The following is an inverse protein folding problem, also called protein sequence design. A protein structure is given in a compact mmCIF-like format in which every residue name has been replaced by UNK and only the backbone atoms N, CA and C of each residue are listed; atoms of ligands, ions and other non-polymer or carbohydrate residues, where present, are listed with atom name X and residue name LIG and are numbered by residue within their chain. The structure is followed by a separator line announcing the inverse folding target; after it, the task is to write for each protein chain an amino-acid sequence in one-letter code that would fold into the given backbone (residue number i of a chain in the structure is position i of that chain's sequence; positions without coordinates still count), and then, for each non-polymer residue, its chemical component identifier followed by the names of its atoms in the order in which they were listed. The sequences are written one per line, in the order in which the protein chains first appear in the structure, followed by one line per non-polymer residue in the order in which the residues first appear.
data_IF_270377564143
#
_entry.id   IF_270377564143
#
_cell.length_a   1.000
_cell.length_b   1.000
_cell.length_c   1.000
_cell.angle_alpha   90.00
_cell.angle_beta   90.00
_cell.angle_gamma   90.00
#
_symmetry.space_group_name_H-M   'P 1'
#
loop_
_entity.id
_entity.type
_entity.pdbx_description
1 polymer ?
#
# COMPACT_ATOMS: atom_id res chain seq x y z
N UNK A 1 -36.56 12.74 22.18
CA UNK A 1 -35.51 13.72 21.61
C UNK A 1 -34.17 12.96 22.28
N UNK A 2 -33.61 11.60 21.38
CA UNK A 2 -32.20 11.24 21.73
C UNK A 2 -31.40 12.13 20.22
N UNK A 3 -30.38 12.85 21.58
CA UNK A 3 -29.22 13.38 20.65
C UNK A 3 -28.43 12.42 20.28
N UNK A 4 -28.12 12.14 18.82
CA UNK A 4 -27.15 11.39 18.38
C UNK A 4 -26.16 11.72 18.26
N UNK A 5 -24.83 11.50 19.55
CA UNK A 5 -23.44 12.08 19.78
C UNK A 5 -22.51 11.43 17.93
N UNK A 6 -22.47 12.32 17.25
CA UNK A 6 -21.71 11.89 16.52
C UNK A 6 -19.96 11.41 17.01
N UNK A 7 -19.81 10.48 17.19
CA UNK A 7 -18.45 9.84 17.29
C UNK A 7 -17.97 10.80 16.09
N UNK A 8 -17.19 12.16 16.39
CA UNK A 8 -16.48 12.77 15.46
C UNK A 8 -14.74 11.19 15.22
N UNK A 9 -15.13 10.32 14.48
CA UNK A 9 -13.87 9.81 14.25
C UNK A 9 -12.00 10.75 13.71
N UNK A 10 -11.68 11.15 14.90
CA UNK A 10 -10.29 11.67 14.28
C UNK A 10 -9.47 11.36 13.30
N UNK A 11 -9.65 11.78 12.30
CA UNK A 11 -8.54 11.22 10.91
C UNK A 11 -7.07 11.37 11.89
N UNK A 12 -6.75 10.24 12.33
CA UNK A 12 -5.15 10.41 12.68
C UNK A 12 -4.36 10.20 11.49
N UNK A 13 -3.73 11.24 10.87
CA UNK A 13 -2.81 11.16 10.21
C UNK A 13 -1.83 10.20 10.88
N UNK A 14 -1.36 8.98 9.67
CA UNK A 14 -0.03 8.15 10.06
C UNK A 14 1.50 9.31 10.55
N UNK A 15 1.50 9.59 9.71
CA UNK A 15 2.30 11.26 9.86
C UNK A 15 2.75 11.31 11.35
N UNK A 16 1.55 12.34 11.61
CA UNK A 16 1.64 12.88 12.93
C UNK A 16 1.75 11.71 14.31
N UNK A 17 1.17 10.67 14.15
CA UNK A 17 1.07 9.31 14.89
C UNK A 17 2.55 9.11 14.72
N UNK A 18 3.17 8.56 13.90
CA UNK A 18 4.23 8.06 14.42
C UNK A 18 5.51 9.68 14.56
N UNK A 19 5.27 11.03 14.39
CA UNK A 19 5.51 11.95 14.55
C UNK A 19 5.89 11.93 16.48
N UNK A 20 4.36 11.74 16.94
CA UNK A 20 3.71 12.10 17.96
C UNK A 20 4.22 10.65 19.30
N UNK A 21 4.35 9.21 18.40
CA UNK A 21 5.03 8.20 18.78
C UNK A 21 6.70 8.76 19.19
N UNK A 22 6.91 9.02 18.47
CA UNK A 22 8.94 9.20 18.40
C UNK A 22 9.12 10.14 19.32
N UNK A 23 7.97 10.97 19.57
CA UNK A 23 8.42 12.11 20.96
C UNK A 23 8.25 11.16 22.14
N UNK A 24 7.42 10.26 22.32
CA UNK A 24 6.96 9.31 23.99
C UNK A 24 8.15 8.85 23.96
N UNK A 25 8.84 7.77 22.83
CA UNK A 25 10.06 7.06 22.85
C UNK A 25 11.26 7.62 23.19
N UNK A 26 11.38 8.78 22.56
CA UNK A 26 12.84 9.57 22.60
C UNK A 26 13.57 9.98 24.15
N UNK A 27 13.04 9.92 24.84
CA UNK A 27 13.92 9.91 25.92
C UNK A 27 12.96 9.01 27.23
N UNK A 28 12.37 8.24 26.53
CA UNK A 28 11.92 6.78 27.46
C UNK A 28 13.21 6.02 27.80
N UNK A 29 13.56 6.07 29.74
CA UNK A 29 14.60 5.52 30.02
C UNK A 29 15.17 3.72 29.78
N UNK A 30 13.51 3.53 29.27
CA UNK A 30 13.71 1.74 28.83
C UNK A 30 14.84 1.71 27.71
N UNK A 31 13.80 2.56 26.64
CA UNK A 31 14.34 2.57 25.64
C UNK A 31 15.75 2.95 25.34
N UNK A 32 16.05 4.13 25.79
CA UNK A 32 17.76 4.13 26.04
C UNK A 32 18.30 3.39 26.96
N UNK A 33 18.01 2.82 27.87
CA UNK A 33 18.74 1.50 28.37
C UNK A 33 18.93 0.65 27.50
N UNK A 34 17.78 -0.08 26.43
CA UNK A 34 18.31 -0.75 25.21
C UNK A 34 19.13 -0.44 24.79
N UNK A 35 18.81 1.03 23.81
CA UNK A 35 19.77 1.19 23.06
C UNK A 35 21.16 1.54 23.52
N UNK A 36 21.21 1.81 24.57
CA UNK A 36 22.71 1.69 25.00
C UNK A 36 23.64 0.33 25.44
N UNK A 37 22.82 -0.99 25.83
CA UNK A 37 23.07 -2.02 25.81
C UNK A 37 23.92 -2.79 24.38
N UNK A 38 23.38 -2.01 22.93
CA UNK A 38 23.91 -2.49 22.11
C UNK A 38 25.16 -2.13 21.60
N UNK A 39 25.51 -1.12 22.69
CA UNK A 39 27.37 -0.55 22.20
C UNK A 39 27.55 0.25 20.81
N UNK A 40 26.87 0.63 20.44
CA UNK A 40 26.54 1.74 18.86
C UNK A 40 28.24 2.15 19.11
N UNK A 41 28.15 3.28 19.89
CA UNK A 41 29.36 4.11 20.36
C UNK A 41 30.43 3.71 21.79
N UNK A 42 31.25 4.48 22.43
CA UNK A 42 31.62 4.03 23.44
C UNK A 42 30.76 5.10 24.19
N UNK A 43 30.23 6.18 23.46
CA UNK A 43 29.58 7.39 24.63
C UNK A 43 28.25 6.40 24.89
N UNK A 44 27.84 7.07 25.98
CA UNK A 44 25.94 6.82 26.45
C UNK A 44 25.58 7.66 25.44
N UNK A 45 24.09 7.44 24.31
CA UNK A 45 23.45 7.84 24.19
C UNK A 45 22.13 8.37 25.62
N UNK A 46 21.82 10.19 24.91
CA UNK A 46 20.95 10.19 25.90
C UNK A 46 19.61 10.92 25.50
N UNK A 47 19.16 10.25 24.38
CA UNK A 47 18.16 10.86 23.14
C UNK A 47 18.26 9.10 22.18
N UNK A 48 17.13 9.25 21.99
CA UNK A 48 17.14 8.20 20.54
C UNK A 48 17.15 9.25 19.64
N UNK A 49 17.21 10.63 19.35
CA UNK A 49 17.44 11.77 17.90
C UNK A 49 18.93 11.76 18.21
N UNK A 50 19.69 11.48 19.51
CA UNK A 50 21.39 11.20 19.18
C UNK A 50 21.87 10.41 18.22
N UNK A 51 20.83 9.05 18.58
CA UNK A 51 21.14 7.52 17.89
C UNK A 51 21.03 7.95 16.32
N UNK A 52 19.72 8.69 16.02
CA UNK A 52 19.68 8.69 15.34
C UNK A 52 20.57 9.73 13.88
N UNK A 53 21.08 10.87 14.71
CA UNK A 53 22.29 11.62 14.09
C UNK A 53 23.26 10.84 14.04
N UNK A 54 23.74 9.87 14.82
CA UNK A 54 24.96 9.17 14.73
C UNK A 54 24.55 7.77 13.91
N UNK A 55 23.40 7.61 13.32
CA UNK A 55 22.82 6.91 11.87
C UNK A 55 23.51 7.40 10.79
N UNK A 56 22.95 8.70 10.81
CA UNK A 56 23.33 10.19 9.83
C UNK A 56 22.20 10.51 9.39
N UNK A 57 21.36 10.69 10.29
CA UNK A 57 20.08 11.39 10.14
C UNK A 57 20.01 13.09 9.28
N UNK A 58 21.03 13.77 10.18
CA UNK A 58 21.42 14.84 9.28
C UNK A 58 22.85 15.13 8.80
N UNK A 59 23.71 13.87 8.76
CA UNK A 59 24.83 13.08 8.17
C UNK A 59 25.18 14.03 6.44
N UNK A 60 26.17 13.52 6.43
CA UNK A 60 26.90 13.46 4.92
C UNK A 60 26.70 12.64 4.19
N UNK A 61 26.15 12.47 3.04
CA UNK A 61 25.28 11.44 2.21
C UNK A 61 26.38 10.49 2.27
N UNK A 62 28.00 10.13 2.87
CA UNK A 62 28.89 9.17 2.45
C UNK A 62 29.63 9.22 3.69
N UNK A 63 29.08 9.08 4.99
CA UNK A 63 29.49 9.35 6.46
C UNK A 63 29.63 7.49 6.70
N UNK A 64 30.90 6.94 6.83
CA UNK A 64 31.11 5.26 6.82
C UNK A 64 30.75 5.35 8.53
N UNK A 65 31.22 6.21 9.33
CA UNK A 65 31.19 5.70 11.07
C UNK A 65 29.15 5.74 10.78
N UNK A 66 28.16 6.89 10.47
CA UNK A 66 26.92 6.78 10.16
C UNK A 66 26.59 5.46 9.70
N UNK A 67 27.24 4.58 8.73
CA UNK A 67 26.82 3.18 8.09
C UNK A 67 26.73 2.34 8.84
N UNK A 68 28.17 2.81 9.99
CA UNK A 68 28.32 1.41 10.66
C UNK A 68 27.49 1.67 11.69
N UNK A 69 27.40 2.63 12.72
CA UNK A 69 25.87 2.53 13.40
C UNK A 69 24.64 2.15 13.07
N UNK A 70 24.25 2.04 11.56
CA UNK A 70 23.57 1.88 10.74
C UNK A 70 23.19 0.70 10.69
N UNK A 71 24.58 0.04 10.25
CA UNK A 71 24.63 -1.63 10.35
C UNK A 71 24.50 -2.20 11.39
N UNK A 72 24.89 -2.06 12.47
CA UNK A 72 24.45 -2.58 13.73
C UNK A 72 23.08 -2.65 14.47
N UNK A 73 22.10 -1.64 14.19
CA UNK A 73 21.02 -1.15 14.12
C UNK A 73 20.21 -2.32 13.96
N UNK A 74 20.01 -2.03 12.10
CA UNK A 74 19.58 -3.10 11.11
C UNK A 74 19.86 -4.50 11.30
N UNK A 75 21.22 -5.05 11.47
CA UNK A 75 21.09 -6.21 12.37
C UNK A 75 20.47 -6.58 13.64
N UNK A 76 20.40 -5.61 14.22
CA UNK A 76 18.81 -6.16 15.56
C UNK A 76 17.94 -6.09 14.87
N UNK A 77 17.40 -5.24 14.11
CA UNK A 77 16.10 -4.69 13.40
C UNK A 77 15.48 -6.24 13.24
N UNK A 78 16.02 -7.23 12.91
CA UNK A 78 15.65 -8.71 11.94
C UNK A 78 14.79 -9.19 13.79
N UNK A 79 14.83 -8.74 14.55
CA UNK A 79 14.21 -9.51 16.01
C UNK A 79 13.67 -8.38 16.81
N UNK A 80 14.48 -7.44 16.97
CA UNK A 80 14.10 -5.79 17.65
C UNK A 80 13.41 -5.12 17.51
N UNK A 81 11.89 -4.70 17.96
CA UNK A 81 11.39 -3.69 17.40
C UNK A 81 11.75 -1.95 17.50
N UNK A 82 12.50 -1.84 18.49
CA UNK A 82 12.85 -0.47 18.73
C UNK A 82 13.75 -0.58 17.81
N UNK A 83 15.01 -1.61 17.15
CA UNK A 83 15.67 -1.30 16.33
C UNK A 83 14.92 -1.15 15.43
N UNK A 84 13.95 -1.85 15.04
CA UNK A 84 13.08 -1.66 13.57
C UNK A 84 12.86 -0.10 13.53
N UNK A 85 11.98 0.24 14.64
CA UNK A 85 11.35 1.72 14.54
C UNK A 85 12.37 2.58 14.68
N UNK A 86 13.73 2.39 14.47
CA UNK A 86 14.57 3.63 14.89
C UNK A 86 15.10 3.70 13.41
N UNK A 87 14.73 2.68 12.84
CA UNK A 87 15.62 2.19 11.12
C UNK A 87 14.06 3.44 10.39
N UNK A 88 13.45 2.57 10.88
CA UNK A 88 11.88 3.35 10.28
C UNK A 88 11.91 4.97 10.39
N UNK A 89 12.76 5.42 11.69
CA UNK A 89 12.70 7.06 11.54
C UNK A 89 13.90 7.19 10.60
N UNK A 90 14.94 6.94 10.90
CA UNK A 90 16.20 7.34 9.75
C UNK A 90 15.82 7.43 8.36
N UNK A 91 15.03 6.23 7.82
CA UNK A 91 14.21 6.16 5.85
C UNK A 91 12.78 7.37 5.87
N UNK A 92 12.19 7.48 6.94
CA UNK A 92 10.96 8.04 6.58
C UNK A 92 11.38 9.53 6.07
N UNK A 93 12.12 10.22 5.84
CA UNK A 93 11.96 11.98 5.40
C UNK A 93 12.25 11.00 3.47
N UNK A 94 13.62 10.70 3.28
CA UNK A 94 13.51 9.92 2.06
C UNK A 94 12.18 9.24 1.73
N UNK A 95 11.29 8.02 2.32
CA UNK A 95 10.13 7.87 2.20
C UNK A 95 8.98 8.72 1.86
N UNK A 96 8.65 9.57 2.71
CA UNK A 96 8.13 10.99 1.93
C UNK A 96 7.84 11.42 0.88
N UNK A 97 9.62 11.72 0.74
CA UNK A 97 9.92 11.80 -0.53
C UNK A 97 9.55 11.17 -2.20
N UNK A 98 8.97 9.97 -1.73
CA UNK A 98 9.11 9.01 -2.57
C UNK A 98 8.03 8.92 -2.79
N UNK A 99 6.78 8.78 -1.94
CA UNK A 99 5.45 9.12 -1.79
C UNK A 99 4.40 10.76 -2.75
N UNK A 100 5.77 11.14 -2.57
CA UNK A 100 5.14 13.11 -2.96
C UNK A 100 5.35 12.57 -4.07
N UNK A 101 6.48 11.80 -4.57
CA UNK A 101 7.15 11.90 -6.29
C UNK A 101 5.75 11.22 -6.93
N UNK A 102 5.50 9.98 -6.19
CA UNK A 102 4.39 8.26 -6.84
C UNK A 102 3.34 8.85 -6.85
N UNK A 103 3.21 9.80 -5.77
CA UNK A 103 1.45 10.14 -5.48
C UNK A 103 1.32 11.60 -7.11
N UNK A 104 1.87 12.23 -7.22
CA UNK A 104 1.70 13.17 -8.49
C UNK A 104 1.83 12.54 -9.84
N UNK A 105 2.11 10.95 -9.68
CA UNK A 105 2.28 10.50 -11.60
C UNK A 105 0.62 9.11 -11.11
N UNK A 106 0.70 8.97 -10.49
CA UNK A 106 -0.88 8.03 -10.03
C UNK A 106 -1.92 8.91 -9.56
N UNK A 107 -2.67 8.36 -10.37
CA UNK A 107 -4.52 8.93 -10.08
C UNK A 107 -4.87 8.96 -8.23
N UNK A 108 -4.26 8.05 -7.16
CA UNK A 108 -4.70 7.88 -6.29
C UNK A 108 -3.96 8.51 -5.31
N UNK A 109 -2.86 9.52 -5.63
CA UNK A 109 -3.15 10.80 -4.87
C UNK A 109 -1.81 10.28 -3.56
N UNK A 110 -1.59 11.18 -3.06
CA UNK A 110 -0.59 11.25 -1.70
C UNK A 110 -0.42 10.04 -0.79
N UNK A 111 -1.55 10.26 -0.38
CA UNK A 111 -2.31 9.35 0.72
C UNK A 111 -1.62 7.77 0.27
N UNK A 112 -2.57 7.86 -0.41
CA UNK A 112 -2.24 5.85 -1.34
C UNK A 112 -0.84 5.55 -1.25
N UNK A 113 -0.13 6.72 -2.12
CA UNK A 113 1.44 6.38 -2.47
C UNK A 113 2.15 5.92 -1.14
N UNK A 114 1.74 6.78 0.09
CA UNK A 114 2.22 6.36 1.30
C UNK A 114 1.80 6.01 2.17
N UNK A 115 0.78 5.42 1.88
CA UNK A 115 0.12 3.80 3.09
C UNK A 115 1.01 2.56 2.32
N UNK A 116 1.38 2.65 0.53
CA UNK A 116 1.98 1.87 -0.08
C UNK A 116 3.18 1.43 0.71
N UNK A 117 3.66 2.68 0.65
CA UNK A 117 5.52 2.70 0.93
C UNK A 117 5.59 2.01 2.73
N UNK A 118 4.44 2.73 3.40
CA UNK A 118 4.56 2.84 4.93
C UNK A 118 4.28 1.30 5.08
N UNK A 119 3.45 0.56 4.35
CA UNK A 119 2.93 -1.02 4.69
C UNK A 119 4.65 -1.74 4.07
N UNK A 120 5.19 -1.22 3.18
CA UNK A 120 5.95 -2.27 2.70
C UNK A 120 7.66 -1.98 3.65
N UNK A 121 7.98 -0.83 4.37
CA UNK A 121 8.71 -0.21 5.20
C UNK A 121 8.94 -0.98 6.12
N UNK A 122 8.36 -1.79 7.10
CA UNK A 122 8.65 -2.87 7.79
C UNK A 122 8.86 -4.23 7.45
N UNK A 123 8.51 -4.48 6.51
CA UNK A 123 8.66 -6.12 5.99
C UNK A 123 10.05 -5.38 5.12
N UNK A 124 10.52 -4.69 4.75
CA UNK A 124 12.14 -4.58 4.06
C UNK A 124 12.91 -4.34 5.29
N UNK A 125 12.65 -3.46 6.40
CA UNK A 125 13.68 -3.39 7.03
C UNK A 125 13.83 -4.55 8.08
N UNK A 126 12.96 -5.19 8.60
CA UNK A 126 13.40 -6.86 9.33
C UNK A 126 13.62 -7.74 8.41
N UNK A 127 13.76 -7.25 6.80
CA UNK A 127 14.47 -8.69 6.01
C UNK A 127 15.46 -7.72 5.38
N UNK A 128 15.95 -7.05 5.58
CA UNK A 128 17.17 -6.38 4.77
C UNK A 128 18.14 -7.36 5.18
N UNK A 129 19.18 -8.07 4.42
CA UNK A 129 19.99 -8.70 3.43
C UNK A 129 21.15 -7.90 3.89
N UNK A 130 21.49 -7.45 5.61
CA UNK A 130 22.50 -6.54 5.79
C UNK A 130 24.00 -7.29 5.56
N UNK A 131 24.47 -8.42 5.44
CA UNK A 131 25.60 -8.98 5.07
C UNK A 131 26.07 -8.85 3.41
N UNK A 132 24.84 -9.01 2.70
CA UNK A 132 25.26 -8.73 1.10
C UNK A 132 25.11 -7.34 0.79
N UNK A 133 25.28 -6.56 1.56
CA UNK A 133 24.52 -4.97 1.27
C UNK A 133 24.66 -3.98 2.34
N UNK A 134 26.50 -4.23 2.86
CA UNK A 134 26.94 -3.96 4.52
C UNK A 134 26.85 -2.03 3.78
N UNK A 135 26.94 -1.28 2.73
CA UNK A 135 27.15 -0.03 2.89
C UNK A 135 25.96 0.47 1.86
N UNK A 136 25.70 2.04 1.89
CA UNK A 136 24.42 2.71 2.30
C UNK A 136 23.29 2.67 2.25
N UNK A 137 23.36 1.55 3.54
CA UNK A 137 22.22 0.93 3.75
C UNK A 137 20.95 1.86 4.06
N UNK A 138 20.89 3.07 4.19
CA UNK A 138 19.46 3.69 4.33
C UNK A 138 19.43 3.90 2.87
N UNK A 139 20.21 4.39 1.65
CA UNK A 139 19.72 4.40 0.45
C UNK A 139 18.83 3.18 -0.46
N UNK A 140 19.94 1.88 0.16
CA UNK A 140 19.28 0.89 -0.60
C UNK A 140 18.06 0.15 0.10
N UNK A 141 18.05 0.50 1.43
CA UNK A 141 16.32 0.45 2.47
C UNK A 141 15.25 1.13 0.99
N UNK A 142 15.36 2.08 1.65
CA UNK A 142 14.71 3.14 0.41
C UNK A 142 14.33 2.15 -0.75
N UNK A 143 15.38 2.17 -1.69
CA UNK A 143 15.46 1.45 -2.96
C UNK A 143 14.14 0.45 -3.01
N UNK A 144 14.74 -0.24 -2.06
CA UNK A 144 14.33 -1.48 -2.10
C UNK A 144 12.38 -1.37 -1.42
N UNK A 145 11.83 -0.36 -0.73
CA UNK A 145 10.47 -0.08 -0.37
C UNK A 145 9.88 0.35 -1.19
N UNK A 146 10.93 1.32 -2.39
CA UNK A 146 10.24 1.86 -3.72
C UNK A 146 10.22 0.60 -4.70
N UNK A 147 10.52 0.03 -4.45
CA UNK A 147 10.74 -1.43 -5.51
C UNK A 147 9.63 -2.11 -5.32
N UNK A 148 8.84 -2.60 -4.26
CA UNK A 148 7.68 -3.39 -3.66
C UNK A 148 7.23 -2.60 -3.78
N UNK A 149 6.54 -1.38 -3.15
CA UNK A 149 5.55 -0.46 -3.00
C UNK A 149 5.11 -0.14 -4.62
N UNK A 150 6.03 0.11 -5.85
CA UNK A 150 5.52 0.23 -6.54
C UNK A 150 5.89 -0.23 -8.40
N UNK A 151 6.98 -1.23 -8.13
CA UNK A 151 8.17 -1.12 -8.93
C UNK A 151 7.28 -3.01 -9.59
N UNK A 152 7.62 -3.80 -8.20
CA UNK A 152 7.56 -5.43 -8.16
C UNK A 152 6.21 -5.52 -8.78
N UNK A 153 5.21 -4.95 -8.50
CA UNK A 153 4.00 -5.13 -9.31
C UNK A 153 3.62 -4.96 -10.77
N UNK A 154 4.57 -3.83 -11.35
CA UNK A 154 4.75 -3.71 -12.78
C UNK A 154 5.43 -4.24 -13.26
N UNK A 155 6.60 -4.49 -12.66
CA UNK A 155 7.67 -6.10 -13.19
C UNK A 155 6.80 -7.45 -13.33
N UNK A 156 5.80 -8.00 -12.41
CA UNK A 156 5.54 -9.11 -12.69
C UNK A 156 4.23 -8.46 -14.10
N UNK A 157 5.17 -9.84 -14.96
CA UNK A 157 4.00 -9.61 -16.35
C UNK A 157 2.75 -9.74 -15.50
N UNK A 158 1.48 -8.75 -16.20
CA UNK A 158 0.29 -9.08 -15.87
C UNK A 158 -0.20 -10.78 -16.44
N UNK A 159 -0.17 -11.51 -15.55
CA UNK A 159 -0.20 -13.20 -15.80
C UNK A 159 -1.61 -13.12 -15.09
N UNK A 160 -2.62 -11.94 -15.89
CA UNK A 160 -4.14 -12.06 -15.76
C UNK A 160 -4.84 -11.98 -14.25
N UNK A 161 -4.21 -10.59 -13.32
CA UNK A 161 -4.79 -10.41 -12.32
C UNK A 161 -6.25 -10.67 -12.14
N UNK A 162 -6.93 -11.40 -11.42
CA UNK A 162 -8.24 -12.01 -11.22
C UNK A 162 -8.94 -10.59 -11.03
N UNK A 163 -9.82 -9.69 -11.75
CA UNK A 163 -10.68 -9.20 -11.49
C UNK A 163 -11.34 -9.08 -10.15
N UNK A 164 -11.34 -10.32 -9.58
CA UNK A 164 -11.79 -10.52 -7.69
C UNK A 164 -10.36 -9.85 -7.17
N UNK A 165 -9.62 -10.15 -7.55
CA UNK A 165 -8.18 -9.53 -7.09
C UNK A 165 -8.19 -7.51 -6.55
N UNK A 166 -9.00 -7.51 -7.41
CA UNK A 166 -9.33 -6.02 -7.70
C UNK A 166 -10.09 -5.89 -6.14
N UNK A 167 -11.33 -6.66 -6.14
CA UNK A 167 -11.88 -7.11 -4.80
C UNK A 167 -10.92 -6.46 -3.71
N UNK A 168 -10.06 -6.78 -3.11
CA UNK A 168 -8.68 -6.52 -2.28
C UNK A 168 -8.53 -5.44 -2.76
N UNK A 169 -8.65 -4.35 -3.63
CA UNK A 169 -8.38 -2.68 -4.16
C UNK A 169 -9.55 -1.91 -3.26
N UNK A 170 -10.45 -2.89 -4.03
CA UNK A 170 -11.84 -2.12 -3.12
C UNK A 170 -12.33 -2.52 -1.60
N UNK A 171 -11.68 -3.45 -1.41
CA UNK A 171 -11.39 -3.67 0.56
C UNK A 171 -10.33 -2.73 0.95
N UNK A 172 -9.38 -2.59 -0.06
CA UNK A 172 -8.60 -1.14 0.92
C UNK A 172 -8.94 -0.27 0.78
N UNK A 173 -10.01 0.13 0.00
CA UNK A 173 -10.47 1.34 -0.15
C UNK A 173 -11.51 1.71 1.43
N UNK A 174 -11.94 0.60 2.10
CA UNK A 174 -12.05 0.91 3.85
C UNK A 174 -10.46 0.57 4.64
N UNK A 175 -10.50 2.15 4.57
CA UNK A 175 -9.62 3.15 5.13
C UNK A 175 -9.79 2.58 6.63
N UNK A 176 -9.37 1.57 7.82
CA UNK A 176 -9.50 1.31 8.65
C UNK A 176 -8.66 2.57 9.58
N UNK A 177 -9.48 3.10 10.98
CA UNK A 177 -8.44 4.04 11.52
C UNK A 177 -7.91 3.59 12.26
N UNK A 178 -6.80 4.31 13.09
CA UNK A 178 -5.40 3.78 13.56
C UNK A 178 -6.49 2.79 15.13
N UNK A 179 -7.73 2.21 15.03
CA UNK A 179 -8.03 1.26 16.42
C UNK A 179 -8.36 0.12 15.20
N UNK A 180 -8.21 0.05 14.31
CA UNK A 180 -8.81 -1.30 13.17
C UNK A 180 -10.44 -0.76 13.14
N UNK A 181 -10.83 0.28 12.92
CA UNK A 181 -12.22 0.02 13.06
C UNK A 181 -12.80 0.71 11.40
N UNK A 182 -13.36 -0.08 10.50
CA UNK A 182 -13.40 0.37 9.06
C UNK A 182 -13.69 1.20 9.03
N UNK A 183 -13.46 2.57 8.23
CA UNK A 183 -14.41 3.94 7.89
C UNK A 183 -14.99 3.58 6.61
N UNK A 184 -16.00 3.24 6.62
CA UNK A 184 -16.77 3.11 5.73
C UNK A 184 -16.82 4.32 4.71
N UNK A 185 -16.13 4.65 3.71
CA UNK A 185 -15.80 5.27 2.89
C UNK A 185 -15.52 4.32 1.51
N UNK A 186 -16.48 4.46 0.65
CA UNK A 186 -16.54 4.07 -0.43
C UNK A 186 -17.97 2.96 -1.08
N UNK A 187 -18.74 2.62 0.20
CA UNK A 187 -19.98 1.85 -0.72
C UNK A 187 -21.61 2.01 0.07
N UNK A 188 -21.63 3.23 0.70
CA UNK A 188 -22.84 4.11 0.21
C UNK A 188 -23.00 5.64 -0.11
N UNK A 189 -22.82 5.68 -1.56
CA UNK A 189 -24.53 5.30 -2.06
C UNK A 189 -23.69 4.79 -3.37
N UNK A 190 -25.00 3.55 -3.73
CA UNK A 190 -24.76 3.25 -5.33
C UNK A 190 -25.11 4.41 -5.93
N UNK A 191 -24.27 5.35 -6.51
CA UNK A 191 -25.00 6.20 -7.15
C UNK A 191 -26.08 5.38 -8.08
N UNK A 192 -27.44 6.67 -8.26
CA UNK A 192 -28.64 5.90 -9.24
C UNK A 192 -28.46 5.59 -10.93
N UNK A 193 -26.80 6.84 -11.02
CA UNK A 193 -26.27 6.25 -12.33
C UNK A 193 -25.77 5.21 -12.84
N UNK A 194 -25.29 4.77 -11.85
CA UNK A 194 -24.16 3.28 -12.73
C UNK A 194 -24.76 2.45 -13.15
N UNK A 195 -26.15 2.34 -13.12
CA UNK A 195 -27.06 1.52 -14.50
C UNK A 195 -27.06 1.60 -15.31
N UNK A 196 -27.65 3.36 -15.28
CA UNK A 196 -27.67 4.04 -16.78
C UNK A 196 -26.35 3.94 -17.16
N UNK A 197 -24.80 4.40 -16.60
CA UNK A 197 -23.58 4.51 -17.09
C UNK A 197 -23.53 3.02 -17.72
N UNK A 198 -24.05 2.11 -17.05
CA UNK A 198 -23.26 0.65 -17.83
C UNK A 198 -24.16 0.75 -19.10
N UNK A 199 -25.47 1.33 -19.03
CA UNK A 199 -26.49 0.85 -20.35
C UNK A 199 -26.00 1.51 -21.24
N UNK A 200 -25.34 2.95 -21.05
CA UNK A 200 -24.65 3.64 -22.19
C UNK A 200 -23.24 2.59 -22.92
N UNK A 201 -22.49 3.04 -21.95
CA UNK A 201 -21.31 1.96 -22.30
C UNK A 201 -21.72 0.50 -22.95
N UNK A 202 -23.14 -0.34 -22.68
CA UNK A 202 -22.85 -1.61 -23.61
C UNK A 202 -23.98 -1.14 -24.53
N UNK A 203 -24.39 0.33 -24.99
CA UNK A 203 -24.62 0.33 -26.37
C UNK A 203 -24.00 1.25 -27.35
N UNK A 204 -22.84 1.58 -26.39
CA UNK A 204 -21.80 2.12 -27.51
C UNK A 204 -21.06 1.10 -27.79
N UNK A 205 -20.64 -0.21 -26.83
CA UNK A 205 -20.20 -1.11 -27.51
C UNK A 205 -20.94 -2.26 -28.17
N UNK A 206 -22.69 -1.77 -28.53
CA UNK A 206 -23.16 -2.43 -29.95
C UNK A 206 -22.74 -1.62 -31.14
N UNK A 207 -22.49 -0.60 -30.63
CA UNK A 207 -22.07 0.52 -32.56
C UNK A 207 -20.80 -0.12 -32.83
N UNK A 208 -19.65 -0.73 -31.23
CA UNK A 208 -18.43 -1.12 -32.09
C UNK A 208 -18.02 -2.01 -32.78
N UNK A 209 -19.56 -2.95 -33.39
CA UNK A 209 -19.44 -3.90 -33.79
C UNK A 209 -19.01 -5.88 -32.76
N UNK A 210 -19.09 -5.38 -31.31
CA UNK A 210 -19.18 -6.39 -30.21
C UNK A 210 -19.28 -7.82 -30.58
N UNK A 211 -18.97 -8.61 -30.15
CA UNK A 211 -19.76 -10.35 -30.36
C UNK A 211 -21.27 -10.11 -29.75
N UNK A 212 -22.54 -10.58 -30.53
CA UNK A 212 -23.90 -10.97 -29.61
C UNK A 212 -24.02 -11.26 -28.66
N UNK A 213 -23.06 -12.48 -28.49
CA UNK A 213 -22.28 -13.03 -27.60
C UNK A 213 -21.98 -13.16 -26.28
N UNK A 214 -21.16 -12.32 -26.57
CA UNK A 214 -20.33 -11.41 -25.63
C UNK A 214 -20.83 -10.38 -24.98
N UNK A 215 -21.95 -9.29 -25.81
CA UNK A 215 -23.06 -8.58 -24.85
C UNK A 215 -24.09 -9.31 -24.17
N UNK A 216 -24.63 -10.44 -24.49
CA UNK A 216 -25.60 -11.30 -23.74
C UNK A 216 -25.35 -11.81 -22.68
N UNK A 217 -24.10 -12.20 -22.31
CA UNK A 217 -23.28 -12.78 -21.33
C UNK A 217 -22.64 -11.39 -20.33
N UNK A 218 -22.48 -10.37 -20.93
CA UNK A 218 -22.39 -9.11 -20.04
C UNK A 218 -23.57 -8.77 -19.25
N UNK A 219 -24.82 -8.73 -19.94
CA UNK A 219 -26.23 -7.80 -19.47
C UNK A 219 -27.12 -9.47 -18.87
N UNK A 220 -26.81 -10.50 -18.90
CA UNK A 220 -26.97 -11.59 -17.91
C UNK A 220 -26.23 -11.24 -16.40
N UNK A 221 -24.86 -10.83 -16.47
CA UNK A 221 -24.23 -10.84 -15.76
C UNK A 221 -24.20 -9.15 -14.63
N UNK A 222 -24.88 -8.91 -15.67
CA UNK A 222 -25.23 -7.02 -14.88
C UNK A 222 -26.22 -7.14 -14.19
N UNK A 223 -27.07 -8.47 -14.07
CA UNK A 223 -28.48 -7.92 -12.88
C UNK A 223 -28.34 -9.60 -12.44
N UNK A 224 -27.39 -10.59 -12.41
CA UNK A 224 -27.34 -11.61 -11.70
C UNK A 224 -25.82 -11.88 -11.23
N UNK A 225 -25.64 -12.29 -10.19
CA UNK A 225 -24.74 -13.07 -9.63
C UNK A 225 -24.04 -14.37 -10.43
N UNK A 226 -22.63 -14.90 -10.15
CA UNK A 226 -21.70 -15.69 -11.26
C UNK A 226 -22.60 -17.06 -11.04
N UNK A 227 -22.65 -17.35 -9.56
CA UNK A 227 -23.36 -18.52 -9.12
C UNK A 227 -24.60 -18.50 -10.06
N UNK A 228 -25.45 -17.76 -9.47
CA UNK A 228 -26.83 -17.79 -10.38
C UNK A 228 -26.53 -17.95 -11.79
N UNK A 229 -26.03 -17.25 -12.21
CA UNK A 229 -25.97 -17.30 -14.01
C UNK A 229 -25.28 -18.63 -14.56
N UNK A 230 -24.24 -19.10 -13.49
CA UNK A 230 -23.68 -20.48 -13.88
C UNK A 230 -24.90 -21.52 -13.76
N UNK A 231 -25.92 -21.45 -12.79
CA UNK A 231 -27.40 -22.38 -12.70
C UNK A 231 -27.88 -22.09 -13.50
N UNK A 232 -28.19 -20.71 -14.07
CA UNK A 232 -29.16 -20.49 -15.09
C UNK A 232 -28.90 -21.10 -16.75
N UNK A 233 -27.87 -21.17 -16.84
CA UNK A 233 -27.51 -21.52 -17.69
C UNK A 233 -27.14 -22.91 -18.15
N UNK A 234 -27.14 -24.19 -17.18
CA UNK A 234 -26.64 -25.16 -16.44
C UNK A 234 -25.14 -25.73 -16.62
N UNK A 235 -24.25 -24.08 -16.41
CA UNK A 235 -22.92 -24.49 -16.54
C UNK A 235 -22.10 -24.33 -15.30
N UNK A 236 -20.74 -25.19 -15.41
CA UNK A 236 -19.70 -24.82 -14.02
C UNK A 236 -19.24 -23.43 -14.14
N UNK A 237 -19.62 -23.09 -12.76
CA UNK A 237 -18.86 -21.76 -12.08
C UNK A 237 -17.74 -21.51 -13.12
N UNK A 238 -16.90 -22.52 -13.21
CA UNK A 238 -15.55 -22.04 -14.06
C UNK A 238 -15.96 -21.84 -15.38
N UNK A 239 -16.66 -22.37 -15.90
CA UNK A 239 -17.43 -21.83 -17.53
C UNK A 239 -17.89 -20.79 -17.85
N UNK A 240 -18.73 -20.07 -16.82
CA UNK A 240 -19.14 -19.12 -16.32
C UNK A 240 -18.25 -17.71 -16.20
N UNK A 241 -16.70 -17.80 -15.07
CA UNK A 241 -15.99 -17.22 -15.56
C UNK A 241 -14.93 -16.89 -16.67
N UNK A 242 -15.01 -18.28 -17.28
CA UNK A 242 -14.50 -17.82 -18.52
C UNK A 242 -14.91 -17.13 -19.48
N UNK A 243 -16.06 -17.47 -19.91
CA UNK A 243 -17.32 -16.84 -20.84
C UNK A 243 -17.07 -15.29 -20.35
N UNK A 244 -17.28 -14.58 -19.06
CA UNK A 244 -17.62 -13.53 -18.28
C UNK A 244 -15.67 -13.02 -19.15
N UNK A 245 -14.82 -13.81 -19.09
CA UNK A 245 -13.20 -13.07 -19.30
C UNK A 245 -13.43 -12.53 -20.48
N UNK A 246 -13.52 -13.72 -21.27
CA UNK A 246 -13.72 -13.60 -23.01
C UNK A 246 -14.27 -12.42 -23.42
N UNK A 247 -15.81 -12.35 -22.91
CA UNK A 247 -16.22 -11.45 -23.06
C UNK A 247 -16.00 -9.75 -22.70
N UNK A 248 -14.83 -9.87 -21.31
CA UNK A 248 -14.42 -8.45 -20.96
C UNK A 248 -13.49 -8.62 -21.75
N UNK A 249 -12.70 -9.29 -22.01
CA UNK A 249 -11.40 -8.80 -23.09
C UNK A 249 -11.62 -8.59 -24.51
N UNK A 250 -12.83 -9.18 -25.38
CA UNK A 250 -13.75 -8.75 -26.42
C UNK A 250 -13.67 -7.04 -26.34
N UNK A 251 -14.79 -7.10 -25.46
CA UNK A 251 -14.99 -5.49 -25.07
C UNK A 251 -14.17 -4.74 -25.09
N UNK A 252 -12.67 -5.08 -24.18
CA UNK A 252 -11.23 -4.20 -23.96
C UNK A 252 -10.44 -4.16 -25.52
N UNK A 253 -10.56 -4.80 -26.19
CA UNK A 253 -10.17 -5.27 -27.21
C UNK A 253 -10.54 -4.14 -28.36
N UNK A 254 -12.08 -4.12 -28.56
CA UNK A 254 -12.74 -3.14 -29.44
C UNK A 254 -12.80 -2.28 -29.06
N UNK A 255 -12.96 -1.61 -28.25
CA UNK A 255 -13.47 0.27 -27.53
C UNK A 255 -11.61 0.80 -26.98
N UNK A 256 -10.93 0.02 -27.25
CA UNK A 256 -9.49 0.55 -27.61
C UNK A 256 -9.11 0.69 -28.85
N UNK A 257 -9.97 -0.26 -29.96
CA UNK A 257 -9.66 0.80 -31.53
C UNK A 257 -10.47 1.45 -32.04
N UNK A 258 -11.41 2.01 -31.08
CA UNK A 258 -12.47 2.60 -31.21
C UNK A 258 -12.00 4.17 -31.42
N UNK A 259 -10.99 4.46 -30.77
CA UNK A 259 -10.55 5.73 -29.99
C UNK A 259 -9.52 5.96 -31.52
#
# INVERSE_FOLDING_TARGET
MTTYDRDITVRCNPITLLRDEWQRINYCQRSLHDVNSWQLRSERFHSLDEVLKAAGFDGHKCDQEADQVLATIVRRAATDQLAARIVLQRVFPPMLAIAKRRGKIRSLGFDYAFSLVLSHAWEVIRTYPIERRPRKIAANIVRDIEYFAFVRRERRRPTHERLDDCLDLIVDCYTTDSRGTAIDRGAREAEPYAEDFLREILNDAREDRVSPHTLAVLESLSNRSIDEFAQYHGISVRTARMWRRDAINELRARMRCAA
#
